data_IF_440770989692
#
_entry.id   IF_440770989692
#
_cell.length_a   1.000
_cell.length_b   1.000
_cell.length_c   1.000
_cell.angle_alpha   90.00
_cell.angle_beta   90.00
_cell.angle_gamma   90.00
#
_symmetry.space_group_name_H-M   'P 1'
#
loop_
_entity.id
_entity.type
_entity.pdbx_description
1 polymer ?
#
# COMPACT_ATOMS: atom_id res chain seq x y z
N UNK A 1 -2.90 30.44 6.58
CA UNK A 1 -3.67 29.45 7.44
C UNK A 1 -3.10 28.47 6.75
N UNK A 2 -1.75 27.13 6.71
CA UNK A 2 -0.67 26.41 6.19
C UNK A 2 -1.69 25.12 6.55
N UNK A 3 -3.05 24.39 5.47
CA UNK A 3 -3.36 23.11 5.54
C UNK A 3 -2.42 22.26 5.61
N UNK A 4 -1.96 21.70 6.92
CA UNK A 4 -1.47 20.82 7.66
C UNK A 4 -2.00 19.39 7.07
N UNK A 5 -1.82 18.71 5.93
CA UNK A 5 -1.76 17.85 5.44
C UNK A 5 -2.94 16.25 5.59
N UNK A 6 -3.11 15.84 4.76
CA UNK A 6 -4.71 14.96 5.39
C UNK A 6 -4.17 13.51 5.49
N UNK A 7 -3.42 13.18 6.68
CA UNK A 7 -2.87 12.14 7.38
C UNK A 7 -4.08 11.49 7.84
N UNK A 8 -4.86 10.83 7.62
CA UNK A 8 -5.85 10.24 8.29
C UNK A 8 -5.96 9.50 9.70
N UNK A 9 -5.56 9.58 10.78
CA UNK A 9 -5.06 8.82 11.66
C UNK A 9 -5.80 7.62 12.05
N UNK A 10 -6.24 6.92 11.23
CA UNK A 10 -7.30 5.58 11.52
C UNK A 10 -5.98 5.18 10.17
N UNK A 11 -5.67 5.99 9.03
CA UNK A 11 -4.80 4.95 8.24
C UNK A 11 -3.56 4.72 8.70
N UNK A 12 -2.78 5.83 10.01
CA UNK A 12 -1.33 5.41 10.13
C UNK A 12 -1.87 4.78 11.63
N UNK A 13 -2.55 4.01 12.36
CA UNK A 13 -2.97 3.30 13.11
C UNK A 13 -3.06 1.66 12.59
N UNK A 14 -3.12 1.23 11.08
CA UNK A 14 -2.91 0.02 10.77
C UNK A 14 -2.31 -0.05 9.38
N UNK A 15 -0.75 0.83 9.37
CA UNK A 15 -0.25 0.42 8.07
C UNK A 15 -0.35 -1.00 7.59
N UNK A 16 -0.31 -2.23 8.22
CA UNK A 16 -0.07 -3.65 7.55
C UNK A 16 -1.43 -3.83 6.83
N UNK A 17 -2.45 -3.26 7.05
CA UNK A 17 -3.92 -3.62 6.83
C UNK A 17 -4.04 -2.59 5.53
N UNK A 18 -3.88 -1.64 5.71
CA UNK A 18 -4.01 -0.38 4.43
C UNK A 18 -3.30 -1.41 3.09
N UNK A 19 -1.74 -1.77 3.91
CA UNK A 19 -1.44 -2.70 2.49
C UNK A 19 -1.82 -3.40 2.40
N UNK A 20 -2.32 -4.58 2.69
CA UNK A 20 -2.92 -5.76 2.44
C UNK A 20 -4.14 -5.46 1.33
N UNK A 21 -5.17 -4.87 1.57
CA UNK A 21 -6.25 -3.92 0.97
C UNK A 21 -5.54 -3.49 -0.44
N UNK A 22 -4.74 -2.86 -0.36
CA UNK A 22 -4.27 -2.11 -1.48
C UNK A 22 -3.47 -3.44 -2.51
N UNK A 23 -3.11 -3.86 -1.89
CA UNK A 23 -2.56 -5.12 -2.70
C UNK A 23 -3.70 -6.29 -3.22
N UNK A 24 -4.36 -6.43 -2.32
CA UNK A 24 -5.99 -7.06 -2.58
C UNK A 24 -6.64 -5.79 -4.36
N UNK A 25 -6.65 -4.84 -4.02
CA UNK A 25 -7.08 -3.99 -4.89
C UNK A 25 -6.42 -3.79 -6.33
N UNK A 26 -4.69 -4.00 -5.90
CA UNK A 26 -4.24 -4.03 -7.61
C UNK A 26 -4.15 -5.37 -8.00
N UNK A 27 -4.22 -6.50 -7.22
CA UNK A 27 -4.23 -7.86 -8.11
C UNK A 27 -5.48 -8.15 -8.54
N UNK A 28 -6.86 -7.87 -7.68
CA UNK A 28 -7.91 -7.70 -8.43
C UNK A 28 -8.30 -6.33 -9.71
N UNK A 29 -7.19 -6.05 -10.60
CA UNK A 29 -7.25 -4.98 -11.02
C UNK A 29 -8.27 -3.75 -10.85
N UNK A 30 -8.56 -3.93 -9.82
CA UNK A 30 -9.62 -2.66 -9.18
C UNK A 30 -8.57 -0.81 -9.11
N UNK A 31 -7.38 -1.31 -8.79
CA UNK A 31 -6.35 0.19 -9.02
C UNK A 31 -5.89 0.06 -10.30
N UNK A 32 -5.94 0.83 -11.14
CA UNK A 32 -5.06 0.65 -12.82
C UNK A 32 -4.50 2.23 -12.83
N UNK A 33 -3.90 2.12 -13.80
CA UNK A 33 -2.91 3.60 -14.70
C UNK A 33 -2.34 4.58 -13.79
N UNK A 34 -2.61 5.74 -13.51
CA UNK A 34 -2.09 6.85 -12.71
C UNK A 34 -2.49 6.64 -11.42
N UNK A 35 -3.53 6.45 -10.85
CA UNK A 35 -4.14 5.81 -9.44
C UNK A 35 -3.58 4.90 -8.66
N UNK A 36 -3.49 4.17 -9.81
CA UNK A 36 -2.57 2.75 -8.88
C UNK A 36 -0.80 3.05 -8.56
N UNK A 37 -0.18 4.23 -9.36
CA UNK A 37 0.93 4.61 -8.88
C UNK A 37 0.70 5.62 -7.94
N UNK A 38 -0.05 6.22 -7.87
CA UNK A 38 -0.11 7.30 -6.53
C UNK A 38 -0.45 6.13 -4.83
N UNK A 39 -1.53 5.62 -5.44
CA UNK A 39 -1.97 4.34 -4.18
C UNK A 39 -0.63 3.63 -3.41
N UNK A 40 0.49 3.20 -4.55
CA UNK A 40 1.28 2.71 -3.72
C UNK A 40 2.28 3.57 -3.33
N UNK A 41 2.89 4.47 -4.13
CA UNK A 41 3.52 6.02 -3.63
C UNK A 41 3.21 5.98 -1.94
N UNK A 42 1.49 6.55 -2.07
CA UNK A 42 1.15 6.90 -0.35
C UNK A 42 1.05 5.47 0.15
N UNK A 43 1.28 4.38 -0.24
CA UNK A 43 1.25 3.15 0.86
C UNK A 43 2.86 2.76 1.37
N UNK A 44 3.58 2.95 0.37
CA UNK A 44 5.22 2.92 0.12
C UNK A 44 5.63 4.26 1.71
N UNK A 45 5.12 5.45 1.37
CA UNK A 45 5.35 6.42 2.19
C UNK A 45 4.63 6.13 3.93
N UNK A 46 3.53 5.61 3.86
CA UNK A 46 2.88 5.32 5.23
C UNK A 46 3.88 4.01 5.72
N UNK A 47 4.17 3.03 4.82
CA UNK A 47 4.78 1.97 5.18
C UNK A 47 6.40 2.25 6.13
N UNK A 48 7.06 3.52 5.26
CA UNK A 48 8.18 4.00 5.50
C UNK A 48 7.95 4.43 7.00
N UNK A 49 6.87 5.69 7.28
CA UNK A 49 6.40 5.71 8.59
C UNK A 49 6.39 4.76 9.43
N UNK A 50 5.93 3.95 9.29
CA UNK A 50 5.73 2.99 10.19
C UNK A 50 6.81 2.23 10.46
N UNK A 51 8.12 2.27 9.94
CA UNK A 51 9.15 1.25 10.02
C UNK A 51 8.57 -0.29 9.66
N UNK A 52 7.91 -0.40 8.69
CA UNK A 52 7.23 -1.70 8.22
C UNK A 52 7.67 -1.96 6.85
N UNK A 53 8.24 -3.18 6.74
CA UNK A 53 8.71 -3.46 5.10
C UNK A 53 7.91 -3.93 4.10
N UNK A 54 7.53 -3.65 2.98
CA UNK A 54 7.00 -4.67 2.22
C UNK A 54 6.74 -5.44 1.74
N UNK A 55 7.90 -5.63 1.66
CA UNK A 55 8.60 -7.27 1.02
C UNK A 55 7.62 -8.38 2.08
N UNK A 56 8.37 -8.12 3.52
CA UNK A 56 7.85 -8.78 4.50
C UNK A 56 6.18 -8.99 4.12
N UNK A 57 5.31 -7.84 4.37
CA UNK A 57 3.86 -7.66 4.34
C UNK A 57 3.46 -8.65 2.98
N UNK A 58 3.83 -8.29 1.74
CA UNK A 58 4.00 -9.02 0.46
C UNK A 58 4.26 -10.61 0.67
N UNK A 59 4.48 -10.99 1.75
CA UNK A 59 5.49 -12.42 1.97
C UNK A 59 4.27 -13.41 2.70
N UNK A 60 3.65 -12.58 2.99
CA UNK A 60 2.43 -12.78 4.21
C UNK A 60 0.93 -12.96 3.43
N UNK A 61 0.89 -12.75 2.24
CA UNK A 61 -0.21 -12.83 0.94
C UNK A 61 -0.14 -13.89 0.24
N UNK A 62 -1.26 -14.38 -0.79
CA UNK A 62 -1.62 -15.85 -1.41
C UNK A 62 -0.02 -15.62 -2.52
N UNK A 63 0.22 -16.25 -3.16
CA UNK A 63 1.42 -16.56 -4.26
C UNK A 63 1.08 -15.39 -5.61
N UNK A 64 -0.27 -15.85 -5.68
CA UNK A 64 -1.47 -15.18 -6.85
C UNK A 64 -1.10 -13.74 -6.49
N UNK A 65 -1.33 -13.34 -5.82
CA UNK A 65 -1.31 -11.57 -5.37
C UNK A 65 -0.09 -11.23 -4.66
N UNK A 66 0.76 -12.12 -4.90
CA UNK A 66 2.49 -11.62 -4.59
C UNK A 66 3.19 -11.35 -5.79
N UNK A 67 2.62 -12.00 -6.87
CA UNK A 67 2.99 -11.96 -8.66
C UNK A 67 2.21 -10.59 -9.29
N UNK A 68 1.11 -10.75 -8.50
CA UNK A 68 0.45 -9.47 -9.54
C UNK A 68 0.79 -7.90 -8.37
N UNK A 69 1.28 -8.02 -7.22
CA UNK A 69 1.67 -6.71 -6.62
C UNK A 69 3.02 -6.72 -5.96
N UNK A 70 4.15 -7.65 -6.44
CA UNK A 70 5.46 -7.47 -6.89
C UNK A 70 6.04 -6.33 -7.65
N UNK A 71 5.32 -6.65 -8.95
CA UNK A 71 5.95 -5.73 -9.61
C UNK A 71 6.16 -4.14 -9.07
N UNK A 72 4.77 -3.78 -8.44
CA UNK A 72 4.71 -2.54 -7.96
C UNK A 72 5.58 -2.22 -6.83
N UNK A 73 5.98 -2.70 -6.14
CA UNK A 73 6.66 -2.86 -4.54
C UNK A 73 7.56 -3.25 -4.65
N UNK A 74 8.61 -3.42 -5.61
CA UNK A 74 9.75 -4.52 -6.30
C UNK A 74 10.42 -2.32 -6.11
#
# INVERSE_FOLDING_TARGET
MTNTSKQNPAVTSQPAKVFVFVAQALAGQTLQGQTANRVVEATKALLAAASLNPAQLLAQLSSETQVKVHPWFA
#
